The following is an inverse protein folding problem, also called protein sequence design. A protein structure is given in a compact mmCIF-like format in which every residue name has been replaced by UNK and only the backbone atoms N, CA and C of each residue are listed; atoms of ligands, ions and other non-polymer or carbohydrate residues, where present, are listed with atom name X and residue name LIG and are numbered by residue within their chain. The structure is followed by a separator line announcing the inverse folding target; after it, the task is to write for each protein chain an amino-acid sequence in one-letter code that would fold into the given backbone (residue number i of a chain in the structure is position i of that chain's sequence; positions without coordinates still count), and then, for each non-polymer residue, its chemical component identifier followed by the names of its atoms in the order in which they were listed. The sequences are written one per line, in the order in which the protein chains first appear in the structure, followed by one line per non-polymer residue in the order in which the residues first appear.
data_IF_494476966952
#
_entry.id   IF_494476966952
#
_cell.length_a   1.000
_cell.length_b   1.000
_cell.length_c   1.000
_cell.angle_alpha   90.00
_cell.angle_beta   90.00
_cell.angle_gamma   90.00
#
_symmetry.space_group_name_H-M   'P 1'
#
loop_
_entity.id
_entity.type
_entity.pdbx_description
1 polymer ?
#
# COMPACT_ATOMS: atom_id res chain seq x y z
N UNK A 1 -19.94 -3.99 0.73
CA UNK A 1 -19.99 -4.72 0.22
C UNK A 1 -18.51 -5.18 0.04
N UNK A 2 -17.67 -6.11 1.49
CA UNK A 2 -16.63 -6.00 1.85
C UNK A 2 -15.72 -7.45 1.13
N UNK A 3 -15.34 -7.19 -0.03
CA UNK A 3 -14.51 -8.36 -0.44
C UNK A 3 -13.06 -8.30 0.61
N UNK A 4 -13.15 -9.29 1.50
CA UNK A 4 -11.32 -9.32 2.47
C UNK A 4 -10.45 -10.27 2.20
N UNK A 5 -10.43 -10.29 0.38
CA UNK A 5 -9.17 -10.85 0.02
C UNK A 5 -7.81 -9.97 0.20
N UNK A 6 -7.51 -10.75 1.13
CA UNK A 6 -6.24 -9.15 1.55
C UNK A 6 -5.00 -10.00 1.13
N UNK A 7 -4.27 -9.04 0.38
CA UNK A 7 -3.12 -9.40 0.34
C UNK A 7 -2.32 -9.92 1.06
N UNK A 8 -2.58 -9.73 2.50
CA UNK A 8 -1.83 -10.52 3.37
C UNK A 8 -2.06 -11.97 3.61
N UNK A 9 -2.75 -12.82 2.04
CA UNK A 9 -2.84 -14.16 2.43
C UNK A 9 -1.98 -14.62 0.92
N UNK A 10 -1.38 -13.91 0.78
CA UNK A 10 -0.42 -13.64 -0.87
C UNK A 10 1.11 -14.49 -0.34
N UNK A 11 0.91 -15.39 -0.99
CA UNK A 11 2.33 -15.97 -0.88
C UNK A 11 3.31 -15.71 -1.07
N UNK A 12 3.35 -14.19 -1.14
CA UNK A 12 4.62 -13.43 -0.80
C UNK A 12 5.03 -12.86 0.14
N UNK A 13 3.95 -13.31 1.21
CA UNK A 13 4.03 -12.73 3.00
C UNK A 13 3.23 -11.80 3.39
N UNK A 14 3.13 -11.40 4.74
CA UNK A 14 2.18 -10.65 5.34
C UNK A 14 2.94 -9.74 5.46
N UNK A 15 3.69 -9.42 5.71
CA UNK A 15 4.72 -8.09 6.13
C UNK A 15 5.09 -7.52 5.02
N UNK A 16 5.70 -6.29 5.13
CA UNK A 16 5.93 -5.06 4.47
C UNK A 16 7.70 -5.53 3.61
N UNK A 17 7.99 -6.11 4.95
CA UNK A 17 9.81 -6.15 4.55
C UNK A 17 9.74 -7.95 3.73
N UNK A 18 8.64 -8.81 3.92
CA UNK A 18 8.61 -9.98 3.42
C UNK A 18 8.28 -9.75 1.67
N UNK A 19 7.69 -8.32 1.30
CA UNK A 19 7.60 -8.45 0.33
C UNK A 19 8.92 -7.43 -0.48
N UNK A 20 8.75 -7.16 0.01
CA UNK A 20 10.40 -6.26 -0.36
C UNK A 20 11.45 -7.42 -0.98
N UNK A 21 12.00 -8.28 -0.03
CA UNK A 21 12.64 -9.74 -0.37
C UNK A 21 11.68 -10.24 -1.41
N UNK A 22 10.81 -10.33 -1.27
CA UNK A 22 9.66 -11.59 -2.45
C UNK A 22 9.75 -10.84 -3.67
N UNK A 23 9.68 -9.29 -4.35
CA UNK A 23 9.99 -8.37 -4.79
C UNK A 23 11.63 -8.61 -5.63
N UNK A 24 12.23 -8.53 -4.10
CA UNK A 24 14.16 -8.82 -5.15
C UNK A 24 14.43 -10.27 -5.43
N UNK A 25 13.44 -10.96 -5.05
CA UNK A 25 14.52 -12.10 -5.41
C UNK A 25 13.75 -12.18 -7.15
N UNK A 26 13.73 -11.54 -7.67
CA UNK A 26 13.10 -11.95 -9.12
C UNK A 26 14.26 -12.53 -9.83
N UNK A 27 14.17 -13.85 -10.13
CA UNK A 27 15.15 -14.79 -10.52
C UNK A 27 16.25 -13.96 -11.65
N UNK A 28 17.63 -14.21 -11.66
CA UNK A 28 18.32 -14.24 -13.06
C UNK A 28 17.75 -14.55 -14.38
N UNK A 29 17.34 -15.71 -14.34
CA UNK A 29 16.87 -17.04 -15.22
C UNK A 29 15.58 -16.49 -15.64
N UNK A 30 14.11 -15.95 -15.18
CA UNK A 30 12.89 -15.68 -15.60
C UNK A 30 12.43 -14.00 -15.45
N UNK A 31 12.78 -13.30 -16.47
CA UNK A 31 12.56 -12.04 -16.46
C UNK A 31 11.15 -11.77 -16.62
N UNK A 32 10.16 -12.94 -17.05
CA UNK A 32 8.48 -12.52 -17.45
C UNK A 32 8.47 -12.60 -16.02
N UNK A 33 8.61 -13.62 -14.82
CA UNK A 33 7.91 -14.20 -13.74
C UNK A 33 9.09 -13.60 -12.74
N UNK A 34 9.30 -12.34 -12.64
CA UNK A 34 9.96 -11.79 -11.35
C UNK A 34 8.91 -11.53 -10.44
N UNK A 35 9.24 -12.04 -8.91
CA UNK A 35 8.67 -11.35 -8.01
C UNK A 35 8.01 -10.07 -8.33
N UNK A 36 8.34 -9.08 -8.74
CA UNK A 36 7.87 -7.39 -8.78
C UNK A 36 6.71 -7.31 -9.59
N UNK A 37 7.01 -8.22 -10.44
CA UNK A 37 6.35 -8.18 -11.58
C UNK A 37 5.16 -8.77 -11.37
N UNK A 38 4.90 -10.08 -10.79
CA UNK A 38 3.75 -11.15 -10.38
C UNK A 38 3.37 -10.16 -8.99
N UNK A 39 3.51 -9.77 -8.18
CA UNK A 39 3.17 -8.45 -7.41
C UNK A 39 1.90 -7.89 -8.09
N UNK A 40 2.65 -7.09 -9.27
CA UNK A 40 2.19 -6.00 -9.71
C UNK A 40 0.68 -6.49 -10.25
N UNK A 41 1.54 -7.72 -11.00
CA UNK A 41 -0.16 -8.04 -12.23
C UNK A 41 -1.40 -8.94 -11.34
N UNK A 42 -0.80 -9.38 -9.96
CA UNK A 42 -2.29 -9.80 -8.90
C UNK A 42 -2.85 -8.81 -8.47
N UNK A 43 -2.08 -7.74 -7.95
CA UNK A 43 -2.36 -6.02 -7.39
C UNK A 43 -3.32 -5.59 -8.63
N UNK A 44 -3.19 -5.81 -9.78
CA UNK A 44 -3.56 -5.17 -10.85
C UNK A 44 -4.95 -5.83 -11.22
N UNK A 45 -4.76 -7.09 -11.46
CA UNK A 45 -6.07 -8.22 -11.82
C UNK A 45 -7.46 -7.89 -10.67
N UNK A 46 -6.96 -8.13 -9.61
CA UNK A 46 -7.45 -7.74 -8.30
C UNK A 46 -8.25 -6.11 -8.38
N UNK A 47 -7.88 -5.30 -8.72
CA UNK A 47 -8.37 -3.71 -8.96
C UNK A 47 -9.24 -4.06 -9.66
N UNK A 48 -8.53 -4.60 -11.19
CA UNK A 48 -9.91 -3.97 -12.21
C UNK A 48 -10.84 -5.13 -11.88
N UNK A 49 -10.68 -6.25 -11.13
CA UNK A 49 -11.93 -7.12 -10.37
C UNK A 49 -12.79 -6.49 -10.34
N UNK A 50 -12.12 -5.54 -8.89
CA UNK A 50 -13.15 -5.32 -7.88
C UNK A 50 -13.92 -3.48 -8.66
N UNK A 51 -13.05 -3.23 -9.20
CA UNK A 51 -13.81 -1.89 -10.19
C UNK A 51 -14.27 -2.47 -11.21
N UNK A 52 -14.89 -3.49 -12.54
CA UNK A 52 -15.79 -3.61 -12.91
C UNK A 52 -16.90 -4.02 -11.87
N UNK A 53 -16.83 -4.70 -10.96
CA UNK A 53 -17.73 -5.25 -10.33
C UNK A 53 -18.78 -3.53 -9.60
N UNK A 54 -17.81 -3.12 -9.05
CA UNK A 54 -18.48 -1.78 -8.87
C UNK A 54 -19.03 -1.23 -9.60
N UNK A 55 -18.56 -0.77 -10.48
CA UNK A 55 -18.66 0.28 -12.03
C UNK A 55 -20.16 -0.72 -12.70
N UNK A 56 -20.71 -2.24 -12.72
CA UNK A 56 -21.94 -2.86 -13.20
C UNK A 56 -22.86 -2.06 -11.95
N UNK A 57 -22.25 -2.66 -10.50
CA UNK A 57 -23.67 -2.10 -9.50
C UNK A 57 -24.19 -0.79 -9.52
N UNK A 58 -23.20 -0.08 -9.82
CA UNK A 58 -23.65 1.60 -10.16
C UNK A 58 -23.96 1.55 -11.36
N UNK A 59 -24.04 1.06 -12.45
CA UNK A 59 -24.37 1.66 -13.50
C UNK A 59 -24.12 2.41 -14.45
N UNK A 60 -22.24 1.80 -13.82
CA UNK A 60 -21.18 2.72 -15.10
C UNK A 60 -20.54 2.34 -15.67
N UNK A 61 -19.86 2.96 -16.63
CA UNK A 61 -18.99 2.71 -17.37
C UNK A 61 -17.08 2.83 -17.20
N UNK A 62 -17.08 3.82 -16.54
CA UNK A 62 -15.45 4.51 -16.09
C UNK A 62 -15.76 5.10 -14.89
N UNK A 63 -14.74 4.97 -14.59
CA UNK A 63 -14.13 6.08 -13.08
C UNK A 63 -13.31 6.91 -13.63
N UNK A 64 -13.77 8.04 -12.94
CA UNK A 64 -13.57 9.52 -13.94
C UNK A 64 -11.87 9.63 -12.63
N UNK A 65 -11.84 9.69 -11.32
CA UNK A 65 -10.82 9.51 -10.73
C UNK A 65 -10.67 8.59 -10.02
N UNK A 66 -9.31 7.57 -9.87
CA UNK A 66 -8.82 6.87 -8.93
C UNK A 66 -7.70 7.42 -7.95
N UNK A 67 -8.14 7.16 -6.64
CA UNK A 67 -7.72 7.97 -5.35
C UNK A 67 -6.91 6.54 -4.97
N UNK A 68 -5.62 6.15 -4.55
CA UNK A 68 -4.29 5.14 -3.95
C UNK A 68 -4.30 5.99 -3.03
N UNK A 69 -4.44 5.74 -1.62
CA UNK A 69 -3.70 5.83 -0.43
C UNK A 69 -3.06 4.58 0.24
N UNK A 70 -1.89 4.02 -0.04
CA UNK A 70 -1.36 3.09 0.89
C UNK A 70 -0.04 3.13 1.14
N UNK A 71 0.58 2.50 2.20
CA UNK A 71 2.04 2.44 2.68
C UNK A 71 3.30 2.46 1.28
N UNK A 72 3.97 3.28 1.48
CA UNK A 72 5.19 3.30 0.62
C UNK A 72 5.23 1.95 -0.24
N UNK A 73 5.78 0.78 0.26
CA UNK A 73 6.47 -0.16 -0.28
C UNK A 73 5.07 -0.72 -1.42
N UNK A 74 3.46 -1.26 -0.79
CA UNK A 74 2.42 -1.27 -1.75
C UNK A 74 2.35 -0.03 -2.73
N UNK A 75 2.68 1.23 -2.50
CA UNK A 75 2.54 1.60 -3.72
C UNK A 75 3.77 1.68 -4.50
N UNK A 76 4.40 1.61 -4.52
CA UNK A 76 6.03 1.04 -5.43
C UNK A 76 5.61 0.02 -5.66
N UNK A 77 5.07 -1.43 -5.26
CA UNK A 77 4.57 -2.22 -5.92
C UNK A 77 3.60 -2.37 -6.91
N UNK A 78 2.71 -1.67 -6.86
CA UNK A 78 1.25 -1.41 -7.84
C UNK A 78 2.05 -0.76 -9.10
N UNK A 79 3.01 0.29 -8.66
CA UNK A 79 3.61 0.63 -9.62
C UNK A 79 4.61 0.46 -10.68
N UNK A 80 4.95 -0.86 -10.61
CA UNK A 80 6.25 -1.58 -10.92
C UNK A 80 7.33 -1.04 -10.50
N UNK A 81 7.55 -0.32 -9.31
CA UNK A 81 8.48 0.11 -8.97
C UNK A 81 9.54 -1.04 -8.26
N UNK A 82 10.80 -1.12 -8.37
CA UNK A 82 11.37 -2.17 -7.47
C UNK A 82 11.50 -1.68 -5.66
N UNK A 83 10.85 -2.31 -4.74
CA UNK A 83 11.34 -1.45 -3.36
C UNK A 83 12.34 -1.81 -2.65
N UNK A 84 13.37 -2.22 -3.16
CA UNK A 84 14.99 -2.82 -2.87
C UNK A 84 15.14 -1.91 -1.71
N UNK A 85 15.22 -0.91 -2.68
CA UNK A 85 15.66 0.28 -1.20
C UNK A 85 15.56 0.64 -0.23
N UNK A 86 14.16 0.04 0.48
CA UNK A 86 13.06 0.37 1.20
C UNK A 86 13.20 -0.33 2.20
N UNK A 87 14.17 -1.81 1.96
CA UNK A 87 14.82 -2.80 3.03
C UNK A 87 16.17 -2.67 3.40
N UNK A 88 16.91 -1.84 2.53
CA UNK A 88 17.95 -1.09 3.04
C UNK A 88 18.01 0.26 3.51
N UNK A 89 19.29 0.11 4.53
CA UNK A 89 19.61 1.82 5.29
C UNK A 89 20.20 2.79 4.27
N UNK A 90 19.60 4.19 3.63
CA UNK A 90 19.12 4.85 4.52
C UNK A 90 17.50 4.97 4.09
N UNK A 91 16.75 3.82 3.70
CA UNK A 91 15.23 3.52 3.54
C UNK A 91 14.67 4.29 2.31
N UNK A 92 15.62 4.45 1.37
CA UNK A 92 14.95 5.73 0.55
C UNK A 92 13.83 5.45 -0.53
N UNK A 93 12.60 6.30 -0.58
CA UNK A 93 12.06 5.88 -1.51
C UNK A 93 12.83 6.26 -3.03
N UNK A 94 12.38 5.34 -4.37
CA UNK A 94 12.70 5.77 -5.33
C UNK A 94 11.69 6.66 -6.01
N UNK A 95 10.87 6.50 -5.53
CA UNK A 95 9.32 7.95 -5.79
C UNK A 95 8.17 7.90 -4.57
N UNK A 96 8.26 9.56 -5.00
CA UNK A 96 7.59 9.68 -3.62
C UNK A 96 6.00 9.90 -4.03
N UNK A 97 5.30 9.67 -4.96
CA UNK A 97 4.19 10.00 -5.27
C UNK A 97 4.11 11.42 -5.11
N UNK A 98 2.32 11.88 -4.84
CA UNK A 98 1.98 12.76 -4.57
C UNK A 98 1.62 13.56 -6.09
N UNK A 99 1.43 13.30 -6.88
CA UNK A 99 1.44 13.18 -8.54
C UNK A 99 0.00 12.62 -9.27
N UNK A 100 -0.43 12.99 -10.54
CA UNK A 100 -1.43 12.19 -11.11
C UNK A 100 -0.38 11.42 -12.03
N UNK A 101 -0.96 10.14 -12.30
CA UNK A 101 -0.86 8.93 -13.10
C UNK A 101 -1.63 8.67 -14.56
N UNK A 102 -1.15 8.04 -15.29
CA UNK A 102 -1.89 7.25 -16.24
C UNK A 102 -2.16 6.00 -16.09
N UNK A 103 -3.44 5.46 -15.54
CA UNK A 103 -4.08 4.12 -14.96
C UNK A 103 -3.86 3.07 -16.31
N UNK A 104 -3.27 3.34 -17.37
CA UNK A 104 -3.21 2.47 -18.25
C UNK A 104 -1.70 1.70 -18.20
N UNK A 105 -0.60 2.98 -17.63
CA UNK A 105 0.98 2.56 -17.64
C UNK A 105 0.82 1.31 -16.70
N UNK A 106 -0.11 1.00 -15.88
CA UNK A 106 0.13 -0.56 -15.08
C UNK A 106 -1.02 -0.74 -15.29
N UNK A 107 -1.65 -0.95 -16.53
CA UNK A 107 -2.60 -1.85 -17.16
C UNK A 107 -3.84 -1.80 -16.57
N UNK A 108 -4.85 -0.48 -15.40
CA UNK A 108 -5.60 -0.38 -14.97
C UNK A 108 -6.67 0.01 -15.90
N UNK A 109 -7.54 -0.40 -15.98
CA UNK A 109 -8.30 -0.40 -16.65
C UNK A 109 -9.69 0.22 -16.07
N UNK A 110 -10.91 1.05 -17.36
CA UNK A 110 -11.82 1.57 -17.07
C UNK A 110 -11.61 3.07 -15.82
N UNK A 111 -10.31 3.41 -15.91
CA UNK A 111 -10.21 4.50 -14.65
C UNK A 111 -9.54 5.49 -16.11
N UNK A 112 -9.46 6.90 -15.88
CA UNK A 112 -9.29 7.95 -16.47
C UNK A 112 -8.09 8.48 -15.86
N UNK A 113 -8.06 8.94 -15.09
CA UNK A 113 -6.81 9.80 -13.91
C UNK A 113 -6.94 8.81 -12.89
N UNK A 114 -5.01 8.40 -12.35
CA UNK A 114 -5.03 7.88 -11.10
C UNK A 114 -3.99 8.72 -10.06
N UNK A 115 -4.14 8.67 -8.78
CA UNK A 115 -3.80 9.93 -8.14
C UNK A 115 -2.83 8.97 -7.10
N UNK A 116 -1.77 8.95 -6.61
CA UNK A 116 -1.44 8.66 -5.60
C UNK A 116 -0.90 9.12 -4.80
N UNK A 117 -1.18 9.18 -3.44
CA UNK A 117 -1.23 10.14 -1.89
C UNK A 117 0.16 10.23 -1.69
N UNK A 118 0.56 10.75 -1.49
CA UNK A 118 2.08 11.51 -1.45
C UNK A 118 2.88 10.40 -0.34
N UNK A 119 4.04 9.55 0.27
CA UNK A 119 4.63 9.17 0.79
C UNK A 119 6.00 10.44 1.62
N UNK A 120 5.73 10.39 2.97
CA UNK A 120 6.76 11.19 3.84
C UNK A 120 8.27 10.49 3.57
N UNK A 121 8.42 9.23 4.17
CA UNK A 121 9.26 8.07 3.66
C UNK A 121 8.98 6.87 3.58
N UNK A 122 10.30 6.11 3.69
CA UNK A 122 10.29 4.63 3.23
C UNK A 122 8.75 3.93 4.13
N UNK A 123 8.90 4.57 5.34
CA UNK A 123 7.96 3.67 6.12
C UNK A 123 6.69 4.74 6.66
N UNK A 124 6.61 6.16 6.04
CA UNK A 124 5.18 6.27 6.16
C UNK A 124 4.72 7.26 4.91
N UNK A 125 3.77 6.31 4.85
CA UNK A 125 3.08 6.13 3.22
C UNK A 125 2.20 7.60 3.01
N UNK A 126 1.42 7.30 2.14
CA UNK A 126 0.27 7.60 1.52
C UNK A 126 -0.85 7.62 2.58
N UNK A 127 -1.10 6.41 2.97
CA UNK A 127 -1.81 6.22 3.70
C UNK A 127 -2.04 7.16 4.98
N UNK A 128 -0.96 7.31 5.64
CA UNK A 128 -0.87 8.36 6.55
C UNK A 128 -1.02 10.09 6.08
N UNK A 129 -0.34 10.15 4.97
CA UNK A 129 -0.85 11.37 4.35
C UNK A 129 -2.26 11.85 4.30
N UNK A 130 -2.93 11.07 3.45
CA UNK A 130 -4.34 10.58 3.33
C UNK A 130 -5.20 10.78 4.41
N UNK A 131 -4.65 10.08 5.28
CA UNK A 131 -5.13 10.00 6.71
C UNK A 131 -5.28 11.26 8.17
N UNK A 132 -3.95 12.07 7.62
CA UNK A 132 -3.38 13.34 8.19
C UNK A 132 -4.72 14.61 7.28
N UNK A 133 -5.10 14.28 6.40
CA UNK A 133 -5.89 15.65 5.18
C UNK A 133 -6.93 16.11 6.60
N UNK A 134 -7.58 15.62 7.44
CA UNK A 134 -8.63 16.18 8.21
C UNK A 134 -8.20 16.72 9.36
N UNK A 135 -6.33 16.78 9.65
CA UNK A 135 -6.19 17.10 10.76
C UNK A 135 -4.77 18.69 10.54
N UNK A 136 -5.01 18.31 8.93
CA UNK A 136 -3.64 19.19 8.23
C UNK A 136 -4.72 21.14 8.45
N UNK A 137 -5.53 20.94 8.95
CA UNK A 137 -6.20 22.19 8.54
C UNK A 137 -6.86 22.63 10.57
N UNK A 138 -6.35 21.72 11.11
CA UNK A 138 -6.77 22.55 12.83
C UNK A 138 -5.46 23.20 13.26
N UNK A 139 -5.98 23.96 13.71
CA UNK A 139 -5.13 25.02 14.06
C UNK A 139 -4.91 24.90 15.72
N UNK A 140 -4.45 23.38 16.17
CA UNK A 140 -4.36 22.70 17.43
C UNK A 140 -3.08 21.71 17.20
N UNK A 141 -2.13 21.69 18.32
CA UNK A 141 -1.47 20.62 17.99
C UNK A 141 -2.20 19.08 17.96
N UNK A 142 -2.23 18.25 16.83
CA UNK A 142 -2.96 17.14 17.22
C UNK A 142 -1.77 15.92 16.53
N UNK A 143 -2.48 15.03 16.99
CA UNK A 143 -1.46 13.42 17.23
C UNK A 143 -2.55 12.55 16.13
N UNK A 144 -1.94 12.44 15.22
CA UNK A 144 -2.65 11.24 14.59
C UNK A 144 -1.58 10.24 14.64
N UNK A 145 -2.89 8.99 15.08
CA UNK A 145 -1.97 7.30 14.79
C UNK A 145 -2.90 6.29 14.38
N UNK A 146 -2.06 5.71 13.36
CA UNK A 146 -2.31 4.81 12.71
C UNK A 146 -2.14 3.56 13.21
N UNK A 147 -2.71 2.40 13.47
CA UNK A 147 -2.21 1.41 13.98
C UNK A 147 -2.67 0.32 13.48
N UNK A 148 -2.22 -0.27 12.79
CA UNK A 148 -2.10 -1.86 11.84
C UNK A 148 -1.30 -2.67 12.37
N UNK A 149 -0.72 -3.66 11.73
CA UNK A 149 0.16 -4.40 11.45
C UNK A 149 1.96 -3.31 11.81
N UNK A 150 1.84 -2.32 11.19
CA UNK A 150 2.95 -1.11 12.22
C UNK A 150 2.46 -0.09 12.58
N UNK A 151 2.94 0.86 13.67
CA UNK A 151 2.10 1.65 14.48
C UNK A 151 3.07 2.95 13.70
N UNK A 152 2.23 3.69 12.45
CA UNK A 152 2.40 5.17 12.03
C UNK A 152 1.95 6.20 13.18
N UNK A 153 2.70 7.45 13.11
CA UNK A 153 2.53 8.34 14.02
C UNK A 153 3.06 9.91 13.31
N UNK A 154 2.24 10.88 13.65
CA UNK A 154 2.26 11.98 12.87
C UNK A 154 2.03 13.59 13.90
N UNK A 155 2.80 13.91 14.90
CA UNK A 155 2.01 15.06 16.01
C UNK A 155 2.91 16.36 14.89
N UNK A 156 1.45 17.36 14.98
CA UNK A 156 2.33 18.64 14.51
C UNK A 156 0.74 19.54 14.67
N UNK A 157 0.92 20.60 13.92
CA UNK A 157 -0.24 21.76 14.04
C UNK A 157 0.19 22.56 12.57
N UNK A 158 -1.31 22.44 11.83
CA UNK A 158 -0.85 23.39 10.55
C UNK A 158 -0.80 22.54 9.40
N UNK A 159 0.94 23.03 8.95
CA UNK A 159 1.63 22.77 7.92
C UNK A 159 2.70 22.30 8.60
N UNK A 160 3.25 21.59 9.43
CA UNK A 160 4.01 21.11 10.42
C UNK A 160 3.54 19.98 11.25
N UNK A 161 4.08 19.00 10.81
CA UNK A 161 3.89 17.39 11.38
C UNK A 161 5.26 16.63 11.58
N UNK A 162 5.75 16.31 12.53
CA UNK A 162 7.37 15.35 12.86
C UNK A 162 6.04 13.98 12.71
N UNK A 163 6.54 12.80 11.93
CA UNK A 163 6.17 11.46 11.51
C UNK A 163 7.11 10.54 12.07
N UNK A 164 6.84 8.85 12.70
CA UNK A 164 8.14 8.26 13.08
C UNK A 164 6.71 6.94 12.65
N UNK A 165 7.21 5.79 12.24
CA UNK A 165 6.82 4.39 12.03
C UNK A 165 7.51 3.55 13.03
N UNK A 166 6.68 2.76 13.78
CA UNK A 166 7.45 1.49 14.30
C UNK A 166 6.57 0.27 13.58
N UNK A 167 7.58 -0.59 14.25
CA UNK A 167 7.18 -2.09 14.13
C UNK A 167 6.32 -2.37 15.58
N UNK A 168 5.20 -2.61 14.93
CA UNK A 168 3.85 -2.51 16.05
C UNK A 168 3.83 -4.11 16.52
N UNK A 169 4.30 -5.04 15.22
CA UNK A 169 4.47 -6.42 15.37
C UNK A 169 3.10 -7.18 15.01
N UNK A 170 2.95 -8.19 14.28
CA UNK A 170 1.49 -9.02 14.07
C UNK A 170 0.90 -9.65 15.67
N UNK A 171 0.53 -8.70 16.30
CA UNK A 171 -0.27 -9.31 17.79
C UNK A 171 -1.32 -10.12 17.71
N UNK A 172 -1.86 -10.35 16.65
CA UNK A 172 -3.30 -10.75 16.26
C UNK A 172 -3.18 -11.44 15.21
N UNK A 173 -2.12 -11.35 14.08
CA UNK A 173 -2.23 -12.11 13.35
C UNK A 173 -1.63 -13.60 12.99
N UNK A 174 -0.74 -13.65 14.08
CA UNK A 174 -0.53 -15.35 14.22
C UNK A 174 0.96 -15.51 13.63
N UNK A 175 1.54 -14.50 12.81
CA UNK A 175 2.94 -14.84 12.02
C UNK A 175 4.02 -14.70 13.12
N UNK A 176 4.58 -16.02 13.09
CA UNK A 176 5.56 -15.64 14.09
C UNK A 176 5.54 -16.31 15.51
N UNK A 177 3.87 -16.06 16.10
CA UNK A 177 3.46 -16.92 17.46
C UNK A 177 3.81 -18.14 17.57
N UNK A 178 3.94 -18.96 18.72
CA UNK A 178 3.98 -20.04 19.10
C UNK A 178 2.80 -20.93 19.13
N UNK A 179 1.67 -20.32 19.27
CA UNK A 179 0.07 -20.60 19.58
C UNK A 179 -0.58 -19.66 18.48
N UNK A 180 -0.15 -19.10 17.33
CA UNK A 180 -0.73 -18.09 16.62
C UNK A 180 -1.48 -18.75 15.77
N UNK A 181 -2.63 -18.18 15.18
CA UNK A 181 -2.90 -19.10 14.17
C UNK A 181 -3.20 -18.47 12.74
N UNK A 182 -3.45 -18.38 11.83
CA UNK A 182 -3.79 -17.79 10.94
C UNK A 182 -4.97 -17.42 10.70
N UNK A 183 -5.82 -16.03 10.49
CA UNK A 183 -6.95 -15.63 10.25
C UNK A 183 -7.96 -16.60 9.24
N UNK A 184 -8.74 -17.48 9.48
CA UNK A 184 -9.73 -18.79 8.84
C UNK A 184 -10.93 -18.26 8.85
N UNK A 185 -12.12 -18.74 8.22
CA UNK A 185 -13.37 -18.63 8.15
C UNK A 185 -13.86 -18.84 9.13
N UNK A 186 -14.36 -18.33 10.56
CA UNK A 186 -15.04 -17.92 11.91
C UNK A 186 -13.81 -18.75 12.69
N UNK A 187 -13.02 -18.14 12.88
CA UNK A 187 -12.20 -17.57 14.05
C UNK A 187 -12.00 -16.38 14.32
#
# INVERSE_FOLDING_TARGET
VGSEMCIRDSSFGADVLSRIDAAARADDNDKANGGLQMMQTQIVSLLNGWISEMLTECGRTKVSRFSVAGNTVMCHLLMGISPEKLGKAPFMPDEYFGREFNPLDIGLENCQTMIIFPAVSGFVGGDITAGMMETVNCNELTLYLDIGTNGEMALGKGDRYVCCATAAGPAFEGSQIELGMPASKGA
#
